data_IF_475377883185
#
_entry.id   IF_475377883185
#
_cell.length_a   1.000
_cell.length_b   1.000
_cell.length_c   1.000
_cell.angle_alpha   90.00
_cell.angle_beta   90.00
_cell.angle_gamma   90.00
#
_symmetry.space_group_name_H-M   'P 1'
#
loop_
_entity.id
_entity.type
_entity.pdbx_description
1 polymer ?
#
# COMPACT_ATOMS: atom_id res chain seq x y z
N UNK A 1 -14.25 -14.31 -19.41
CA UNK A 1 -12.62 -15.05 -20.22
C UNK A 1 -10.96 -14.26 -19.54
N UNK A 2 -11.68 -12.94 -18.90
CA UNK A 2 -9.69 -12.79 -18.02
C UNK A 2 -10.45 -13.15 -16.87
N UNK A 3 -11.46 -12.93 -16.11
CA UNK A 3 -11.19 -14.43 -14.81
C UNK A 3 -10.98 -15.98 -14.69
N UNK A 4 -11.29 -16.31 -16.28
CA UNK A 4 -10.73 -17.85 -16.26
C UNK A 4 -9.64 -17.89 -16.50
N UNK A 5 -8.87 -17.02 -16.66
CA UNK A 5 -7.43 -17.44 -17.41
C UNK A 5 -7.03 -16.80 -15.97
N UNK A 6 -6.99 -15.91 -15.41
CA UNK A 6 -6.26 -15.03 -13.48
C UNK A 6 -6.94 -16.78 -12.66
N UNK A 7 -7.87 -17.38 -12.47
CA UNK A 7 -7.72 -18.98 -12.31
C UNK A 7 -6.92 -19.41 -12.53
N UNK A 8 -6.20 -19.77 -13.67
CA UNK A 8 -5.44 -20.74 -14.26
C UNK A 8 -3.85 -20.59 -13.16
N UNK A 9 -3.77 -19.15 -12.36
CA UNK A 9 -2.71 -19.64 -11.37
C UNK A 9 -3.15 -18.67 -10.18
N UNK A 10 -4.58 -18.91 -9.92
CA UNK A 10 -5.03 -18.25 -8.66
C UNK A 10 -4.10 -18.86 -7.31
N UNK A 11 -3.86 -20.02 -7.28
CA UNK A 11 -3.17 -20.75 -5.65
C UNK A 11 -1.53 -20.58 -5.76
N UNK A 12 -1.06 -20.25 -7.02
CA UNK A 12 0.48 -18.92 -6.46
C UNK A 12 -0.04 -17.65 -6.09
N UNK A 13 -1.15 -17.26 -6.68
CA UNK A 13 -1.62 -15.38 -6.12
C UNK A 13 -1.95 -15.76 -4.75
N UNK A 14 -2.58 -16.82 -4.39
CA UNK A 14 -2.95 -17.32 -2.75
C UNK A 14 -1.39 -17.53 -2.08
N UNK A 15 -0.61 -17.84 -2.54
CA UNK A 15 0.59 -18.24 -2.00
C UNK A 15 1.29 -16.98 -1.74
N UNK A 16 1.14 -16.16 -2.89
CA UNK A 16 1.89 -15.41 -2.21
C UNK A 16 1.39 -14.23 -1.71
N UNK A 17 -0.03 -14.19 -1.09
CA UNK A 17 -0.64 -13.03 -0.56
C UNK A 17 -0.05 -13.63 1.23
N UNK A 18 -0.25 -14.81 0.97
CA UNK A 18 -0.19 -15.54 2.32
C UNK A 18 1.54 -15.26 3.18
N UNK A 19 2.34 -15.12 2.16
CA UNK A 19 4.08 -15.18 2.04
C UNK A 19 4.03 -13.47 2.42
N UNK A 20 3.43 -12.40 1.95
CA UNK A 20 3.55 -11.49 2.83
C UNK A 20 2.88 -11.17 3.36
N UNK A 21 1.44 -11.95 3.81
CA UNK A 21 0.79 -11.43 5.02
C UNK A 21 1.68 -12.14 6.81
N UNK A 22 2.10 -13.46 6.31
CA UNK A 22 3.12 -13.79 7.34
C UNK A 22 4.25 -13.05 7.29
N UNK A 23 4.63 -12.24 6.68
CA UNK A 23 5.91 -11.43 6.82
C UNK A 23 5.55 -9.94 6.46
N UNK A 24 4.93 -9.20 7.48
CA UNK A 24 4.37 -7.89 7.42
C UNK A 24 5.67 -7.18 7.45
N UNK A 25 5.95 -6.09 7.15
CA UNK A 25 6.96 -5.26 7.07
C UNK A 25 6.27 -3.64 6.91
N UNK A 26 6.52 -2.63 8.06
CA UNK A 26 6.52 -1.44 8.16
C UNK A 26 6.73 -0.66 6.89
N UNK A 27 6.21 0.57 6.76
CA UNK A 27 6.32 1.96 5.63
C UNK A 27 7.62 2.09 5.76
N UNK A 28 8.79 2.17 4.37
CA UNK A 28 9.85 1.94 4.65
C UNK A 28 11.07 1.12 4.58
N UNK A 29 10.38 0.05 5.27
CA UNK A 29 11.01 -1.09 5.60
C UNK A 29 10.58 -2.38 4.80
N UNK A 30 9.79 -2.64 3.53
CA UNK A 30 9.35 -3.07 2.80
C UNK A 30 10.32 -4.02 1.88
N UNK A 31 11.42 -4.55 2.36
CA UNK A 31 12.30 -4.98 1.78
C UNK A 31 12.69 -6.23 1.21
N UNK A 32 11.44 -7.42 2.05
CA UNK A 32 11.19 -8.36 1.25
C UNK A 32 9.73 -8.98 0.55
N UNK A 33 8.88 -7.92 0.42
CA UNK A 33 7.61 -7.23 -0.23
C UNK A 33 8.20 -6.86 -1.44
N UNK A 34 9.39 -6.27 -1.46
CA UNK A 34 9.96 -5.26 -2.71
C UNK A 34 10.49 -6.10 -3.37
N UNK A 35 11.56 -6.71 -2.70
CA UNK A 35 12.15 -8.07 -3.65
C UNK A 35 11.59 -8.76 -3.76
N UNK A 36 10.20 -9.50 -3.70
CA UNK A 36 9.91 -10.33 -4.28
C UNK A 36 8.90 -9.98 -5.27
N UNK A 37 7.93 -8.67 -5.06
CA UNK A 37 7.87 -8.34 -6.10
C UNK A 37 7.91 -7.86 -7.80
N UNK A 38 9.62 -7.73 -7.13
CA UNK A 38 10.74 -7.09 -8.51
C UNK A 38 10.89 -8.58 -9.09
N UNK A 39 11.40 -9.46 -8.40
CA UNK A 39 11.43 -10.88 -8.73
C UNK A 39 10.54 -11.26 -9.71
N UNK A 40 9.15 -11.20 -9.13
CA UNK A 40 8.25 -11.70 -10.20
C UNK A 40 7.91 -10.68 -11.46
N UNK A 41 7.85 -9.96 -11.35
CA UNK A 41 8.09 -8.74 -12.77
C UNK A 41 8.70 -8.72 -13.49
N UNK A 42 10.02 -9.00 -13.13
CA UNK A 42 11.45 -9.69 -13.81
C UNK A 42 11.16 -10.54 -14.58
N UNK A 43 10.55 -11.91 -13.26
CA UNK A 43 10.54 -13.25 -14.34
C UNK A 43 9.31 -13.31 -15.31
N UNK A 44 8.13 -12.45 -15.57
CA UNK A 44 7.69 -11.96 -16.11
C UNK A 44 7.72 -10.72 -17.19
N UNK A 45 8.88 -10.71 -17.61
CA UNK A 45 9.68 -9.55 -18.75
C UNK A 45 9.11 -8.26 -18.26
N UNK A 46 9.06 -7.70 -17.15
CA UNK A 46 8.73 -5.96 -16.96
C UNK A 46 10.05 -5.56 -17.00
N UNK A 47 10.32 -4.59 -16.99
CA UNK A 47 11.13 -3.77 -17.32
C UNK A 47 10.87 -3.20 -15.43
N UNK A 48 11.86 -2.89 -14.68
CA UNK A 48 11.62 -3.31 -13.00
C UNK A 48 12.52 -2.19 -12.11
N UNK A 49 12.05 -0.94 -12.46
CA UNK A 49 13.04 0.11 -11.15
C UNK A 49 12.01 -0.27 -9.81
N UNK A 50 13.50 0.31 -8.81
CA UNK A 50 12.87 -0.28 -7.27
C UNK A 50 14.43 0.46 -6.50
N UNK A 51 13.52 1.41 -5.73
CA UNK A 51 14.29 2.42 -5.06
C UNK A 51 13.75 3.77 -4.60
N UNK A 52 12.44 4.12 -5.56
CA UNK A 52 12.02 5.28 -5.21
C UNK A 52 10.93 5.02 -3.80
N UNK A 53 10.73 6.47 -2.74
CA UNK A 53 10.71 5.95 -1.81
C UNK A 53 11.10 5.31 -0.58
N UNK A 54 12.78 4.68 -1.15
CA UNK A 54 13.64 3.56 -0.67
C UNK A 54 12.97 2.25 -1.17
N UNK A 55 11.73 1.43 -0.68
CA UNK A 55 11.31 -0.15 -1.14
C UNK A 55 10.54 0.25 -2.66
N UNK A 56 10.00 1.61 -2.84
CA UNK A 56 9.24 1.15 -3.81
C UNK A 56 9.29 0.44 -5.28
N UNK A 57 8.47 -0.26 -6.04
CA UNK A 57 9.23 -0.61 -7.11
C UNK A 57 7.85 -0.06 -8.43
N UNK A 58 8.76 0.00 -9.70
CA UNK A 58 7.70 0.72 -10.51
C UNK A 58 7.90 -0.32 -11.89
N UNK A 59 7.52 -0.91 -12.31
CA UNK A 59 7.26 -1.75 -13.34
C UNK A 59 6.47 -1.59 -14.87
N UNK A 60 7.51 -1.54 -15.76
CA UNK A 60 6.76 -0.78 -17.30
C UNK A 60 6.94 -2.13 -18.01
N UNK A 61 5.79 -2.27 -18.78
CA UNK A 61 5.09 -3.06 -20.43
C UNK A 61 5.06 -2.41 -21.52
N UNK A 62 5.68 -2.54 -22.18
CA UNK A 62 5.07 -1.72 -23.56
C UNK A 62 4.62 -2.85 -24.62
N UNK A 63 3.38 -2.86 -25.24
CA UNK A 63 3.35 -3.47 -26.38
C UNK A 63 2.71 -2.88 -27.30
N UNK A 64 3.03 -3.16 -28.81
CA UNK A 64 2.88 -2.18 -29.89
C UNK A 64 3.79 -1.17 -29.47
N UNK A 65 2.31 -0.42 -30.71
CA UNK A 65 3.44 1.15 -30.79
C UNK A 65 2.28 2.44 -30.46
N UNK A 66 1.38 2.08 -29.57
CA UNK A 66 0.56 2.83 -28.78
C UNK A 66 0.97 3.98 -27.86
N UNK A 67 1.06 5.44 -28.04
CA UNK A 67 1.84 6.44 -27.39
C UNK A 67 0.66 6.39 -26.53
N UNK A 68 0.00 6.04 -25.79
CA UNK A 68 -1.34 5.82 -24.25
C UNK A 68 -0.38 5.11 -23.27
N UNK A 69 -0.45 5.68 -22.37
CA UNK A 69 0.38 4.96 -20.70
C UNK A 69 -0.79 4.74 -19.85
N UNK A 70 -0.97 3.81 -19.37
CA UNK A 70 -2.06 3.74 -17.72
C UNK A 70 -0.98 3.30 -16.52
N UNK A 71 -1.09 3.77 -15.54
CA UNK A 71 -0.71 3.34 -14.65
C UNK A 71 -1.66 2.73 -13.36
N UNK A 72 -1.48 1.31 -12.88
CA UNK A 72 -1.78 1.20 -11.81
C UNK A 72 -0.91 0.80 -10.78
N UNK A 73 -1.70 0.86 -9.43
CA UNK A 73 -0.82 1.00 -7.94
C UNK A 73 -1.53 0.22 -7.40
N UNK A 74 -0.58 -0.24 -6.37
CA UNK A 74 -1.12 -0.74 -5.39
C UNK A 74 0.28 -0.30 -3.62
N UNK A 75 -0.79 -0.42 -2.66
CA UNK A 75 0.24 -0.23 -1.34
C UNK A 75 0.99 -1.53 -1.22
N UNK A 76 1.96 -1.66 -0.46
CA UNK A 76 2.86 -2.89 0.16
C UNK A 76 3.37 -2.67 1.78
N UNK A 77 2.60 -1.86 2.40
CA UNK A 77 3.43 -1.08 3.88
C UNK A 77 2.06 -1.84 5.19
N UNK A 78 2.77 -2.67 5.81
CA UNK A 78 1.59 -3.18 6.95
C UNK A 78 1.69 -2.18 7.96
N UNK A 79 0.83 -2.36 9.29
CA UNK A 79 0.58 -1.59 10.39
C UNK A 79 1.29 -2.36 11.47
N UNK A 80 1.41 -1.22 12.55
CA UNK A 80 2.40 -1.94 14.10
C UNK A 80 1.05 -2.30 14.85
N UNK A 81 0.15 -3.54 14.70
CA UNK A 81 -1.08 -3.92 15.11
C UNK A 81 -0.83 -5.79 15.58
N UNK A 82 -0.92 -6.04 16.64
CA UNK A 82 -1.21 -7.53 17.09
C UNK A 82 -2.38 -8.07 16.23
N UNK A 83 -1.56 -9.28 15.43
CA UNK A 83 -2.67 -10.53 14.45
C UNK A 83 -3.04 -11.29 15.99
N UNK A 84 -4.58 -10.73 15.43
CA UNK A 84 -5.23 -12.22 16.36
C UNK A 84 -6.40 -13.06 15.42
N UNK A 85 -5.99 -12.93 14.69
CA UNK A 85 -6.88 -13.60 13.23
C UNK A 85 -6.82 -15.14 13.61
N UNK A 86 -6.14 -15.84 14.28
CA UNK A 86 -5.87 -17.31 14.40
C UNK A 86 -5.93 -18.33 12.87
N UNK A 87 -5.57 -17.24 12.21
CA UNK A 87 -5.32 -17.98 10.30
C UNK A 87 -3.86 -18.59 10.91
N UNK A 88 -3.88 -19.74 9.78
CA UNK A 88 -2.83 -20.78 9.32
C UNK A 88 -2.15 -20.04 8.61
N UNK A 89 -2.27 -18.47 8.09
CA UNK A 89 -1.09 -17.66 7.47
C UNK A 89 -1.08 -16.44 8.30
N UNK A 90 -1.18 -16.52 9.51
CA UNK A 90 -1.39 -15.23 10.31
C UNK A 90 -0.02 -14.78 10.85
N UNK A 91 0.40 -13.63 10.42
CA UNK A 91 2.08 -12.92 10.73
C UNK A 91 2.81 -13.82 11.74
N UNK A 92 3.67 -13.95 11.09
CA UNK A 92 5.16 -14.39 11.98
C UNK A 92 5.89 -13.44 12.79
N UNK A 93 5.43 -12.23 13.27
CA UNK A 93 6.17 -10.59 13.29
C UNK A 93 5.05 -9.92 14.67
N UNK A 94 5.34 -10.77 15.77
CA UNK A 94 4.43 -10.42 16.34
C UNK A 94 4.41 -8.85 16.70
N UNK A 95 3.18 -8.22 17.00
CA UNK A 95 3.15 -6.79 16.73
C UNK A 95 3.26 -6.04 15.18
N UNK A 96 3.36 -6.76 14.36
CA UNK A 96 3.03 -6.13 12.87
C UNK A 96 1.87 -7.05 12.33
N UNK A 97 0.97 -6.75 11.05
CA UNK A 97 0.18 -7.09 10.58
C UNK A 97 -0.44 -6.58 9.26
N UNK A 98 -0.50 -7.24 8.37
CA UNK A 98 -1.33 -6.67 7.08
C UNK A 98 -3.01 -6.12 7.51
N UNK A 99 -3.34 -5.05 8.21
CA UNK A 99 -4.40 -5.44 9.31
C UNK A 99 -5.47 -4.34 7.55
N UNK A 100 -4.57 -3.65 7.18
CA UNK A 100 -5.22 -2.76 6.01
C UNK A 100 -5.83 -3.49 4.81
N UNK A 101 -4.99 -5.20 4.55
CA UNK A 101 -5.02 -5.54 3.38
C UNK A 101 -4.27 -5.02 2.46
N UNK A 102 -3.15 -4.41 2.30
CA UNK A 102 -2.18 -4.43 1.33
C UNK A 102 -1.35 -5.64 0.76
N UNK A 103 -1.55 -6.63 1.68
CA UNK A 103 -1.14 -7.87 1.21
C UNK A 103 -1.66 -8.51 -0.16
N UNK A 104 -3.28 -8.00 0.03
CA UNK A 104 -4.25 -8.28 -1.26
C UNK A 104 -3.76 -7.42 -2.47
N UNK A 105 -3.82 -6.00 -2.05
CA UNK A 105 -3.27 -5.19 -2.97
C UNK A 105 -2.52 -5.57 -3.94
N UNK A 106 -0.86 -5.75 -3.23
CA UNK A 106 -0.06 -6.44 -4.07
C UNK A 106 -0.35 -7.15 -4.78
N UNK A 107 -1.14 -8.32 -4.08
CA UNK A 107 -1.34 -9.37 -4.82
C UNK A 107 -2.47 -9.35 -6.43
N UNK A 108 -2.87 -8.70 -6.49
CA UNK A 108 -3.90 -8.30 -7.35
C UNK A 108 -3.39 -7.45 -8.06
N UNK A 109 -2.43 -6.67 -8.19
CA UNK A 109 -1.71 -6.39 -8.99
C UNK A 109 -0.59 -7.20 -9.78
N UNK A 110 0.12 -7.76 -8.89
CA UNK A 110 0.82 -9.16 -9.63
C UNK A 110 0.23 -9.61 -10.12
N UNK A 111 -1.11 -10.20 -9.38
CA UNK A 111 -2.37 -11.20 -10.77
C UNK A 111 -2.80 -10.26 -12.63
N UNK A 112 -3.11 -9.31 -12.02
CA UNK A 112 -2.98 -8.34 -13.17
C UNK A 112 -1.61 -8.11 -13.98
N UNK A 113 -0.09 -7.87 -13.62
CA UNK A 113 0.84 -8.40 -14.43
C UNK A 113 1.05 -9.30 -15.02
N UNK A 114 0.61 -10.08 -14.34
CA UNK A 114 1.09 -11.45 -15.13
C UNK A 114 0.31 -11.76 -16.34
N UNK A 115 -1.48 -11.46 -15.95
CA UNK A 115 -1.64 -11.71 -17.18
C UNK A 115 -1.72 -10.71 -18.41
N UNK A 116 -0.91 -8.84 -17.96
CA UNK A 116 -0.29 -8.78 -19.34
C UNK A 116 0.62 -9.09 -19.80
N UNK A 117 1.56 -9.54 -19.11
CA UNK A 117 2.57 -10.09 -19.52
C UNK A 117 2.31 -11.29 -20.53
N UNK A 118 1.43 -12.60 -20.10
CA UNK A 118 1.35 -13.66 -20.60
C UNK A 118 0.33 -13.55 -22.00
N UNK A 119 -0.42 -12.46 -21.92
CA UNK A 119 -1.46 -12.13 -23.14
C UNK A 119 -1.42 -10.93 -24.30
N UNK A 120 -0.50 -10.13 -23.14
CA UNK A 120 -0.30 -9.07 -24.56
C UNK A 120 -1.29 -8.08 -24.88
N UNK A 121 -2.61 -8.14 -24.76
CA UNK A 121 -3.93 -8.02 -25.13
C UNK A 121 -4.06 -6.29 -24.83
N UNK A 122 -3.51 -5.63 -25.21
CA UNK A 122 -3.31 -3.80 -24.97
C UNK A 122 -2.64 -3.39 -26.13
N UNK A 123 -2.10 -2.18 -26.21
CA UNK A 123 -1.53 -1.09 -27.32
C UNK A 123 -0.80 0.32 -26.53
N UNK A 124 0.08 0.14 -25.87
CA UNK A 124 0.21 1.38 -25.36
C UNK A 124 1.60 1.24 -24.68
N UNK A 125 1.55 1.58 -22.94
CA UNK A 125 2.49 1.44 -21.87
C UNK A 125 1.53 1.02 -20.91
N UNK A 126 1.67 -0.08 -19.54
CA UNK A 126 1.42 -0.74 -18.64
C UNK A 126 2.64 0.00 -18.02
N UNK A 127 2.11 0.94 -16.85
CA UNK A 127 2.87 1.21 -15.81
C UNK A 127 2.09 0.12 -14.20
N UNK A 128 3.44 -0.47 -13.36
CA UNK A 128 2.64 -0.97 -12.35
C UNK A 128 3.33 -0.28 -11.45
N UNK A 129 2.96 0.42 -10.05
CA UNK A 129 3.31 0.85 -9.21
C UNK A 129 2.98 0.36 -7.93
N UNK A 130 3.97 -0.30 -7.13
CA UNK A 130 4.01 -0.72 -6.00
C UNK A 130 4.74 0.65 -4.97
N UNK A 131 3.35 0.78 -4.58
CA UNK A 131 3.76 1.91 -3.41
C UNK A 131 4.33 2.09 -2.00
N UNK A 132 5.27 2.13 -1.47
CA UNK A 132 5.70 1.92 0.18
C UNK A 132 4.72 2.84 1.00
N UNK A 133 4.94 2.48 2.53
CA UNK A 133 4.72 3.74 3.24
C UNK A 133 3.51 4.69 3.42
N UNK A 134 2.07 4.07 2.73
CA UNK A 134 1.10 4.47 2.84
C UNK A 134 0.47 5.24 3.95
N UNK A 135 0.83 3.82 4.93
CA UNK A 135 -0.27 4.41 6.59
C UNK A 135 0.36 5.19 7.25
N UNK A 136 1.29 5.94 7.13
CA UNK A 136 1.98 6.57 8.54
C UNK A 136 3.18 7.66 7.85
N UNK A 137 3.60 7.62 6.76
CA UNK A 137 4.68 8.36 6.47
C UNK A 137 4.79 9.25 4.83
N UNK A 138 3.48 8.48 4.04
CA UNK A 138 3.03 9.21 2.56
C UNK A 138 4.08 9.04 1.64
N UNK A 139 4.30 7.74 1.62
CA UNK A 139 5.13 7.26 0.74
C UNK A 139 5.49 7.50 -0.86
N UNK A 140 3.94 7.80 -1.26
CA UNK A 140 3.27 8.55 -2.77
C UNK A 140 3.92 9.14 -2.97
N UNK A 141 3.90 10.43 -1.82
CA UNK A 141 4.66 12.13 -2.22
C UNK A 141 6.02 11.92 -2.16
N UNK A 142 6.21 11.26 -1.24
CA UNK A 142 8.25 10.90 -1.37
C UNK A 142 7.95 10.36 -2.59
N UNK A 143 7.72 9.22 -3.24
CA UNK A 143 7.33 8.77 -4.94
C UNK A 143 7.63 9.82 -5.76
N UNK A 144 6.33 10.56 -5.56
CA UNK A 144 6.73 11.85 -6.66
C UNK A 144 7.11 12.70 -6.90
N UNK A 145 7.94 13.27 -5.58
CA UNK A 145 8.99 14.08 -5.24
C UNK A 145 10.26 13.46 -5.59
N UNK A 146 10.49 12.39 -5.75
CA UNK A 146 11.88 11.12 -6.47
C UNK A 146 11.55 11.33 -7.93
N UNK A 147 10.67 11.77 -8.49
CA UNK A 147 10.27 11.87 -10.03
C UNK A 147 9.56 10.67 -10.54
N UNK A 148 8.94 10.31 -9.88
CA UNK A 148 7.63 9.37 -10.32
C UNK A 148 7.51 9.06 -11.97
N UNK A 149 6.46 10.50 -11.99
CA UNK A 149 5.72 10.52 -13.05
C UNK A 149 6.91 11.42 -14.42
N UNK A 150 7.91 12.11 -14.33
CA UNK A 150 9.12 12.66 -14.61
C UNK A 150 9.94 11.31 -15.50
N UNK A 151 9.81 9.93 -14.84
CA UNK A 151 10.66 8.93 -14.76
C UNK A 151 9.67 8.00 -16.35
N UNK A 152 8.36 8.18 -15.39
CA UNK A 152 7.55 6.90 -15.63
C UNK A 152 5.92 7.56 -15.57
N UNK A 153 6.38 8.48 -16.81
CA UNK A 153 4.81 9.60 -17.03
C UNK A 153 3.36 8.27 -17.24
N UNK A 154 2.39 8.99 -16.66
CA UNK A 154 0.98 8.23 -17.17
C UNK A 154 0.14 9.65 -17.47
N UNK A 155 -0.78 8.45 -18.36
CA UNK A 155 -2.43 9.61 -18.78
C UNK A 155 -3.34 9.53 -17.65
N UNK A 156 -3.46 8.66 -17.15
CA UNK A 156 -4.30 7.90 -15.87
C UNK A 156 -3.56 7.14 -15.40
N UNK A 157 -3.62 7.11 -14.14
CA UNK A 157 -3.77 5.88 -13.22
C UNK A 157 -4.84 5.42 -12.21
N UNK A 158 -4.80 4.29 -11.99
CA UNK A 158 -5.90 3.70 -10.99
C UNK A 158 -5.17 2.59 -9.84
N UNK A 159 -6.01 3.23 -8.88
CA UNK A 159 -5.48 2.02 -7.86
C UNK A 159 -7.33 1.80 -6.77
N UNK A 160 -6.76 0.78 -6.37
CA UNK A 160 -8.00 0.06 -5.83
C UNK A 160 -7.43 0.02 -4.12
N UNK A 161 -8.57 -0.05 -3.32
CA UNK A 161 -8.64 -0.50 -2.15
C UNK A 161 -9.72 -1.56 -2.05
N UNK A 162 -9.18 -2.72 -0.96
CA UNK A 162 -10.44 -3.43 -0.63
C UNK A 162 -11.40 -2.83 0.78
N UNK A 163 -12.48 -3.42 0.97
CA UNK A 163 -13.70 -2.41 1.51
C UNK A 163 -14.10 -3.67 2.25
N UNK A 164 -13.88 -3.77 3.43
CA UNK A 164 -14.61 -4.73 4.40
C UNK A 164 -16.61 -4.80 4.48
N UNK A 165 -17.10 -5.56 4.71
CA UNK A 165 -18.77 -5.16 4.54
C UNK A 165 -19.56 -4.80 3.30
N UNK A 166 -18.64 -4.64 2.10
CA UNK A 166 -19.34 -5.26 0.71
C UNK A 166 -19.05 -6.38 0.47
N UNK A 167 -19.98 -6.59 -0.41
CA UNK A 167 -20.51 -8.47 -1.18
C UNK A 167 -19.04 -8.55 -1.79
N UNK A 168 -18.66 -9.52 -1.75
CA UNK A 168 -17.72 -10.00 -3.01
C UNK A 168 -18.09 -10.00 -4.01
N UNK A 169 -17.15 -9.28 -5.13
CA UNK A 169 -17.38 -9.35 -6.42
C UNK A 169 -18.24 -7.77 -6.92
N UNK A 170 -17.95 -6.46 -6.11
CA UNK A 170 -18.79 -5.69 -6.14
C UNK A 170 -17.74 -4.71 -6.01
N UNK A 171 -18.11 -3.64 -7.19
CA UNK A 171 -16.62 -2.66 -7.27
C UNK A 171 -17.84 -1.33 -6.42
N UNK A 172 -17.19 -0.49 -5.93
CA UNK A 172 -17.53 0.69 -5.46
C UNK A 172 -16.64 1.86 -6.02
N UNK A 173 -17.59 2.78 -6.77
CA UNK A 173 -16.92 4.17 -7.36
C UNK A 173 -17.52 5.14 -7.62
N UNK A 174 -16.64 6.46 -7.12
CA UNK A 174 -17.92 7.80 -7.47
C UNK A 174 -17.28 8.81 -8.03
N UNK A 175 -17.60 9.62 -8.81
CA UNK A 175 -16.68 11.29 -9.09
C UNK A 175 -16.56 11.89 -8.32
N UNK A 176 -15.30 12.73 -8.13
CA UNK A 176 -14.90 13.50 -6.76
C UNK A 176 -14.50 12.83 -6.12
N UNK A 177 -14.45 13.07 -4.59
CA UNK A 177 -13.62 12.51 -3.60
C UNK A 177 -14.14 11.20 -3.07
N UNK A 178 -13.68 10.11 -3.15
CA UNK A 178 -13.79 8.86 -2.42
C UNK A 178 -13.63 8.69 -1.10
N UNK A 179 -11.69 8.96 -0.58
CA UNK A 179 -11.36 8.51 0.33
C UNK A 179 -10.97 9.65 1.20
N UNK A 180 -11.20 9.51 3.03
CA UNK A 180 -10.70 10.85 3.50
C UNK A 180 -9.76 11.16 3.36
N UNK A 181 -9.44 12.76 3.38
CA UNK A 181 -7.97 13.20 3.94
C UNK A 181 -7.27 12.56 5.77
N UNK A 182 -6.47 12.49 5.68
CA UNK A 182 -6.25 12.85 7.12
C UNK A 182 -4.98 13.77 7.32
N UNK A 183 -5.37 14.35 8.56
CA UNK A 183 -4.03 15.17 8.77
C UNK A 183 -3.45 14.76 10.47
N UNK A 184 -2.59 14.95 10.51
CA UNK A 184 -1.72 14.44 11.93
C UNK A 184 -0.84 15.65 13.04
N UNK A 185 -1.20 15.70 14.05
CA UNK A 185 -0.66 16.86 14.66
C UNK A 185 -0.27 16.22 15.82
N UNK A 186 0.81 16.71 16.82
CA UNK A 186 0.95 16.60 17.60
C UNK A 186 1.21 17.42 18.88
N UNK A 187 0.33 17.20 19.97
CA UNK A 187 0.14 18.68 20.73
C UNK A 187 1.28 18.18 22.22
N UNK A 188 2.04 19.31 22.66
CA UNK A 188 2.49 18.88 24.45
C UNK A 188 2.28 20.15 24.70
N UNK A 189 1.47 19.56 26.03
CA UNK A 189 1.12 20.35 26.65
C UNK A 189 2.02 20.10 28.18
N UNK A 190 2.70 21.14 28.54
CA UNK A 190 3.78 21.82 29.65
C UNK A 190 2.85 22.38 31.17
N UNK A 191 2.88 21.53 31.79
CA UNK A 191 2.46 22.02 33.40
C UNK A 191 3.30 22.36 34.11
N UNK A 192 2.88 23.17 35.68
CA UNK A 192 3.98 23.68 36.01
C UNK A 192 3.35 22.94 37.85
N UNK A 193 4.23 21.93 38.56
CA UNK A 193 4.04 21.06 39.80
C UNK A 193 3.57 22.06 40.53
N UNK A 194 3.11 21.38 42.15
CA UNK A 194 2.76 21.88 42.95
C UNK A 194 2.49 21.22 44.19
N UNK A 195 2.15 21.65 45.07
CA UNK A 195 1.56 20.90 46.51
C UNK A 195 -0.30 20.24 46.16
N UNK A 196 -0.18 19.53 46.26
CA UNK A 196 -1.75 18.12 45.72
C UNK A 196 -3.25 19.68 46.64
N UNK A 197 -2.61 19.75 47.86
CA UNK A 197 -3.58 20.91 48.68
C UNK A 197 -3.74 22.11 48.37
N UNK A 198 -2.92 22.10 47.34
CA UNK A 198 -3.06 23.64 46.64
C UNK A 198 -3.04 23.94 45.47
N UNK A 199 -4.26 23.30 44.95
CA UNK A 199 -4.43 23.18 43.12
C UNK A 199 -3.90 24.65 42.25
N UNK A 200 -4.39 25.70 43.04
CA UNK A 200 -4.51 26.81 42.22
C UNK A 200 -2.94 27.56 42.56
N UNK A 201 -2.25 26.62 42.86
CA UNK A 201 -0.59 27.71 42.42
C UNK A 201 -0.12 26.80 41.60
N UNK A 202 -0.44 25.44 40.53
CA UNK A 202 -0.31 24.45 39.64
C UNK A 202 -0.71 24.37 38.53
N UNK A 203 -0.07 24.58 37.29
CA UNK A 203 -0.69 23.75 36.10
C UNK A 203 -0.76 22.60 35.83
N UNK A 204 -2.38 22.16 36.26
CA UNK A 204 -2.17 20.48 35.68
C UNK A 204 -2.46 20.36 34.10
N UNK A 205 -1.40 19.70 33.65
CA UNK A 205 -1.42 19.35 32.37
C UNK A 205 -2.49 18.40 31.54
N UNK A 206 -2.49 17.59 32.57
CA UNK A 206 -4.24 16.63 32.15
C UNK A 206 -5.42 17.12 32.02
N UNK A 207 -5.70 17.93 32.90
CA UNK A 207 -6.94 18.61 33.09
C UNK A 207 -6.60 19.67 31.66
N UNK A 208 -5.78 20.46 31.18
CA UNK A 208 -5.39 21.08 29.82
C UNK A 208 -5.19 20.09 28.98
N UNK A 209 -5.03 18.91 29.00
CA UNK A 209 -5.52 18.08 27.63
C UNK A 209 -6.63 17.76 27.70
N UNK A 210 -7.13 17.21 28.35
CA UNK A 210 -8.51 16.96 28.29
C UNK A 210 -9.53 18.22 27.88
N UNK A 211 -9.25 19.45 28.29
CA UNK A 211 -9.88 20.73 27.55
C UNK A 211 -9.45 20.75 26.06
N UNK A 212 -8.58 20.02 25.30
CA UNK A 212 -7.93 20.03 23.80
C UNK A 212 -8.93 18.83 23.43
N UNK A 213 -8.96 17.98 23.60
CA UNK A 213 -9.26 16.93 22.97
C UNK A 213 -11.43 17.07 23.37
#
# INVERSE_FOLDING_TARGET
MIEHYIRGFEEELREIRHQIHENPELGLQEFKTSALVAEKLRQWGYEVEQGLATTGVVATLKVGDGEKSIGLRADMDALPIYENSGKPWASKHPGLMHACGHDGHTTILLGAARYFAETRRFNGTLRLIFQPAEEMINGGEIMVKEGLFDRFPCDVIFGMHNMPGLPVGKFFFQPGALMASMDQFHITVRGCGGHGAIPNKAIDPVLVAAHIT
#
